data_IF_039197945718
#
_entry.id   IF_039197945718
#
_cell.length_a   1.000
_cell.length_b   1.000
_cell.length_c   1.000
_cell.angle_alpha   90.00
_cell.angle_beta   90.00
_cell.angle_gamma   90.00
#
_symmetry.space_group_name_H-M   'P 1'
#
loop_
_entity.id
_entity.type
_entity.pdbx_description
1 polymer ?
#
# COMPACT_ATOMS: atom_id res chain seq x y z
N UNK A 1 -53.49 -64.38 -49.49
CA UNK A 1 -53.31 -63.38 -50.18
C UNK A 1 -53.05 -62.01 -49.15
N UNK A 2 -52.05 -61.01 -49.44
CA UNK A 2 -50.78 -60.84 -50.49
C UNK A 2 -50.30 -59.66 -49.88
N UNK A 3 -48.79 -59.78 -49.69
CA UNK A 3 -47.37 -59.82 -49.87
C UNK A 3 -46.52 -60.04 -49.06
N UNK A 4 -45.28 -60.40 -49.00
CA UNK A 4 -44.28 -60.21 -48.69
C UNK A 4 -43.34 -58.55 -49.33
N UNK A 5 -42.85 -58.05 -48.61
CA UNK A 5 -41.45 -57.37 -48.31
C UNK A 5 -40.33 -57.04 -47.61
N UNK A 6 -39.36 -57.63 -47.80
CA UNK A 6 -38.15 -57.55 -46.75
C UNK A 6 -37.73 -56.17 -47.11
N UNK A 7 -37.68 -55.35 -46.70
CA UNK A 7 -37.14 -54.05 -46.78
C UNK A 7 -35.74 -54.14 -46.17
N UNK A 8 -34.48 -54.68 -47.29
CA UNK A 8 -33.23 -54.86 -46.70
C UNK A 8 -32.31 -53.51 -46.38
N UNK A 9 -32.63 -53.50 -45.07
CA UNK A 9 -31.76 -52.08 -44.42
C UNK A 9 -29.69 -52.35 -44.67
N UNK A 10 -29.61 -51.83 -45.55
CA UNK A 10 -27.96 -52.04 -46.07
C UNK A 10 -27.15 -51.52 -45.07
N UNK A 11 -26.71 -52.37 -44.13
CA UNK A 11 -25.21 -52.65 -42.99
C UNK A 11 -24.40 -51.78 -43.81
N UNK A 12 -23.93 -50.40 -44.84
CA UNK A 12 -22.60 -50.67 -45.45
C UNK A 12 -21.97 -48.98 -45.20
N UNK A 13 -22.97 -48.44 -44.25
CA UNK A 13 -22.32 -46.79 -44.19
C UNK A 13 -21.93 -46.75 -42.32
N UNK A 14 -21.51 -47.84 -41.76
CA UNK A 14 -20.55 -47.91 -40.62
C UNK A 14 -19.35 -47.34 -40.71
N UNK A 15 -18.30 -47.84 -41.99
CA UNK A 15 -17.00 -47.06 -42.28
C UNK A 15 -16.96 -45.94 -42.91
N UNK A 16 -18.07 -45.89 -43.40
CA UNK A 16 -18.82 -43.99 -44.10
C UNK A 16 -18.34 -43.01 -42.70
N UNK A 17 -19.09 -43.61 -42.08
CA UNK A 17 -19.95 -42.44 -41.45
C UNK A 17 -18.19 -42.44 -39.90
N UNK A 18 -17.76 -43.20 -39.54
CA UNK A 18 -16.45 -43.27 -39.25
C UNK A 18 -15.24 -42.32 -39.97
N UNK A 19 -15.32 -42.39 -41.25
CA UNK A 19 -14.41 -41.28 -41.92
C UNK A 19 -14.81 -40.47 -41.91
N UNK A 20 -16.11 -39.55 -41.91
CA UNK A 20 -17.28 -38.40 -41.67
C UNK A 20 -16.43 -38.01 -40.72
N UNK A 21 -16.66 -38.92 -39.54
CA UNK A 21 -16.39 -38.33 -38.41
C UNK A 21 -14.95 -38.08 -37.76
N UNK A 22 -14.40 -38.68 -38.14
CA UNK A 22 -12.66 -38.65 -38.46
C UNK A 22 -12.09 -36.82 -38.72
N UNK A 23 -13.04 -36.77 -40.53
CA UNK A 23 -12.87 -35.37 -41.24
C UNK A 23 -13.32 -34.55 -40.32
N UNK A 24 -14.54 -34.32 -39.50
CA UNK A 24 -15.50 -33.68 -38.81
C UNK A 24 -14.12 -33.28 -37.94
N UNK A 25 -13.58 -34.11 -37.04
CA UNK A 25 -12.43 -33.89 -36.51
C UNK A 25 -11.11 -33.43 -36.42
N UNK A 26 -10.94 -33.19 -37.44
CA UNK A 26 -9.69 -33.17 -38.36
C UNK A 26 -9.85 -31.66 -39.06
N UNK A 27 -11.29 -31.15 -39.29
CA UNK A 27 -11.32 -29.97 -39.54
C UNK A 27 -11.56 -29.03 -38.02
N UNK A 28 -11.85 -29.39 -37.37
CA UNK A 28 -11.92 -28.98 -35.81
C UNK A 28 -10.89 -28.65 -35.23
N UNK A 29 -9.78 -29.56 -35.22
CA UNK A 29 -8.55 -29.25 -35.24
C UNK A 29 -7.45 -28.57 -35.83
N UNK A 30 -8.43 -28.22 -37.19
CA UNK A 30 -7.73 -26.96 -38.04
C UNK A 30 -8.00 -25.97 -38.02
N UNK A 31 -9.14 -25.69 -36.99
CA UNK A 31 -9.90 -23.85 -36.55
C UNK A 31 -9.01 -23.63 -35.38
N UNK A 32 -8.84 -24.83 -34.52
CA UNK A 32 -8.16 -24.49 -33.32
C UNK A 32 -6.38 -23.83 -33.44
N UNK A 33 -6.87 -22.37 -33.48
CA UNK A 33 -5.71 -21.92 -33.44
C UNK A 33 -4.73 -22.18 -32.24
N UNK A 34 -3.73 -22.48 -32.24
CA UNK A 34 -2.61 -22.61 -31.33
C UNK A 34 -2.60 -21.47 -30.23
N UNK A 35 -2.63 -21.36 -29.34
CA UNK A 35 -2.79 -20.68 -27.76
C UNK A 35 -1.50 -20.20 -27.76
N UNK A 36 -1.08 -18.72 -28.54
CA UNK A 36 0.26 -18.47 -28.30
C UNK A 36 0.25 -18.30 -26.81
N UNK A 37 1.60 -19.05 -26.50
CA UNK A 37 1.76 -19.07 -24.63
C UNK A 37 2.26 -17.61 -24.65
N UNK A 38 1.96 -16.95 -24.02
CA UNK A 38 2.35 -15.33 -23.27
C UNK A 38 3.86 -15.05 -22.85
N UNK A 39 4.68 -14.79 -24.03
CA UNK A 39 5.76 -14.56 -23.88
C UNK A 39 6.06 -13.90 -22.84
N UNK A 40 6.12 -14.01 -21.55
CA UNK A 40 6.48 -12.44 -20.90
C UNK A 40 8.30 -12.67 -20.42
N UNK A 41 8.70 -11.55 -21.27
CA UNK A 41 10.33 -11.37 -21.01
C UNK A 41 10.59 -10.98 -19.60
N UNK A 42 11.57 -11.40 -19.29
CA UNK A 42 12.28 -11.11 -17.56
C UNK A 42 13.73 -10.26 -18.30
N UNK A 43 13.49 -8.94 -17.56
CA UNK A 43 15.17 -8.19 -17.56
C UNK A 43 15.14 -7.82 -15.88
N UNK A 44 16.44 -8.18 -15.68
CA UNK A 44 16.94 -7.33 -14.37
C UNK A 44 17.74 -5.80 -15.14
N UNK A 45 17.33 -4.83 -14.23
CA UNK A 45 17.57 -3.39 -14.31
C UNK A 45 19.08 -3.60 -13.93
N UNK A 46 19.81 -2.24 -14.04
CA UNK A 46 21.03 -1.56 -13.70
C UNK A 46 21.14 -1.80 -12.17
N UNK A 47 20.08 -1.67 -11.65
CA UNK A 47 19.78 -1.84 -9.82
C UNK A 47 19.88 -2.95 -9.08
N UNK A 48 19.74 -4.38 -10.43
CA UNK A 48 19.37 -5.52 -10.13
C UNK A 48 17.57 -5.93 -9.56
N UNK A 49 17.01 -5.03 -9.91
CA UNK A 49 15.96 -4.92 -9.63
C UNK A 49 15.04 -5.47 -10.72
N UNK A 50 14.58 -6.96 -10.67
CA UNK A 50 13.84 -7.71 -11.62
C UNK A 50 11.98 -7.49 -12.41
N UNK A 51 12.18 -7.22 -13.49
CA UNK A 51 10.57 -6.69 -14.15
C UNK A 51 10.17 -7.49 -15.12
N UNK A 52 9.22 -7.33 -15.17
CA UNK A 52 8.49 -8.65 -16.08
C UNK A 52 7.41 -7.80 -17.06
N UNK A 53 7.75 -8.08 -18.25
CA UNK A 53 6.69 -7.04 -19.26
C UNK A 53 6.39 -7.84 -20.74
N UNK A 54 5.24 -7.89 -21.48
CA UNK A 54 4.87 -8.32 -22.76
C UNK A 54 5.37 -7.75 -24.26
N UNK A 55 6.33 -6.66 -24.07
CA UNK A 55 6.59 -6.27 -24.65
C UNK A 55 8.21 -6.21 -24.88
N UNK A 56 9.27 -6.90 -26.02
CA UNK A 56 10.35 -6.92 -26.00
C UNK A 56 11.06 -5.37 -26.03
N UNK A 57 11.90 -4.67 -25.28
CA UNK A 57 12.34 -3.25 -25.03
C UNK A 57 13.90 -3.78 -26.64
N UNK A 58 13.54 -2.79 -27.39
CA UNK A 58 14.85 -3.06 -28.60
C UNK A 58 16.50 -2.89 -28.66
N UNK A 59 16.79 -2.88 -27.12
CA UNK A 59 18.46 -2.83 -26.82
C UNK A 59 19.21 -3.90 -25.62
N UNK A 60 18.65 -5.07 -25.52
CA UNK A 60 18.70 -5.71 -24.32
C UNK A 60 18.64 -7.45 -25.25
N UNK A 61 19.99 -8.09 -24.58
CA UNK A 61 20.25 -9.57 -25.31
C UNK A 61 19.05 -10.23 -24.74
N UNK A 62 17.67 -10.77 -25.02
CA UNK A 62 16.89 -11.32 -24.25
C UNK A 62 16.69 -12.78 -24.26
N UNK A 63 17.51 -13.78 -23.21
CA UNK A 63 17.55 -14.57 -22.80
C UNK A 63 16.18 -15.71 -22.78
N UNK A 64 15.78 -16.74 -23.11
CA UNK A 64 14.26 -16.91 -23.29
C UNK A 64 14.27 -17.43 -21.90
N UNK A 65 14.20 -17.38 -20.98
CA UNK A 65 13.89 -18.21 -19.59
C UNK A 65 12.88 -18.49 -19.26
N UNK A 66 12.58 -20.18 -19.39
CA UNK A 66 11.50 -21.02 -19.28
C UNK A 66 11.23 -20.55 -17.63
N UNK A 67 10.15 -19.79 -17.16
CA UNK A 67 9.68 -19.54 -15.75
C UNK A 67 8.94 -20.92 -15.29
N UNK A 68 9.79 -21.97 -14.70
CA UNK A 68 9.35 -23.33 -14.18
C UNK A 68 9.01 -22.09 -12.61
N UNK A 69 7.79 -22.29 -12.43
CA UNK A 69 6.67 -22.32 -11.27
C UNK A 69 7.60 -22.87 -10.06
N UNK A 70 8.24 -22.60 -9.73
CA UNK A 70 8.76 -22.79 -8.48
C UNK A 70 8.06 -22.36 -7.37
N UNK A 71 7.38 -23.37 -6.75
CA UNK A 71 6.60 -23.48 -4.91
C UNK A 71 7.34 -23.00 -4.42
N UNK A 72 7.99 -21.61 -4.27
CA UNK A 72 8.79 -21.12 -3.72
C UNK A 72 8.50 -20.51 -1.81
N UNK A 73 7.78 -21.67 -0.95
CA UNK A 73 7.74 -21.63 0.00
C UNK A 73 7.91 -20.39 0.60
N UNK A 74 9.25 -20.14 0.69
CA UNK A 74 10.30 -19.10 1.71
C UNK A 74 9.05 -17.64 0.77
N UNK A 75 8.04 -17.71 0.04
CA UNK A 75 7.91 -16.27 -0.08
C UNK A 75 6.25 -16.57 0.05
N UNK A 76 6.11 -17.42 0.36
CA UNK A 76 4.76 -17.30 1.95
C UNK A 76 5.21 -17.56 2.92
N UNK A 77 6.29 -17.65 3.97
CA UNK A 77 6.67 -17.52 5.23
C UNK A 77 6.87 -16.12 4.86
N UNK A 78 7.58 -15.70 4.26
CA UNK A 78 8.16 -13.62 4.16
C UNK A 78 6.25 -13.03 4.55
N UNK A 79 5.69 -13.26 3.26
CA UNK A 79 4.18 -12.89 3.18
C UNK A 79 3.71 -13.08 4.98
N UNK A 80 3.91 -14.27 5.32
CA UNK A 80 3.58 -14.28 6.67
C UNK A 80 3.78 -13.79 7.72
N UNK A 81 4.63 -13.29 7.66
CA UNK A 81 5.84 -12.74 8.69
C UNK A 81 5.67 -11.31 8.48
N UNK A 82 5.24 -10.30 7.36
CA UNK A 82 5.04 -9.06 7.14
C UNK A 82 3.74 -8.90 7.60
N UNK A 83 2.70 -9.82 7.29
CA UNK A 83 1.36 -9.79 7.99
C UNK A 83 1.67 -9.46 9.58
N UNK A 84 1.69 -10.45 9.95
CA UNK A 84 2.35 -10.27 11.47
C UNK A 84 3.15 -9.21 11.98
N UNK A 85 3.40 -8.55 11.30
CA UNK A 85 4.31 -6.96 11.47
C UNK A 85 3.58 -6.15 11.88
N UNK A 86 2.49 -5.96 10.41
CA UNK A 86 1.81 -5.26 10.23
C UNK A 86 0.47 -5.28 11.64
N UNK A 87 0.22 -5.94 11.99
CA UNK A 87 -1.04 -6.29 12.71
C UNK A 87 -0.40 -6.45 14.31
N UNK A 88 0.85 -6.25 14.32
CA UNK A 88 1.52 -5.82 15.80
C UNK A 88 1.76 -4.32 15.97
N UNK A 89 2.19 -3.97 15.27
CA UNK A 89 2.03 -2.09 14.64
C UNK A 89 0.96 -1.84 14.70
N UNK A 90 -0.23 -1.96 14.18
CA UNK A 90 -1.89 -1.73 14.55
C UNK A 90 -1.53 -1.54 16.01
N UNK A 91 -2.07 -2.38 16.97
CA UNK A 91 -2.58 -2.80 17.61
C UNK A 91 -1.41 -1.82 18.92
N UNK A 92 0.05 -1.47 18.43
CA UNK A 92 0.68 -1.01 19.05
C UNK A 92 -0.16 0.37 18.78
N UNK A 93 -0.18 1.23 17.86
CA UNK A 93 -0.71 2.36 17.46
C UNK A 93 -1.54 2.43 17.74
N UNK A 94 -2.71 1.67 17.98
CA UNK A 94 -4.40 1.75 18.84
C UNK A 94 -4.24 2.03 20.16
N UNK A 95 -3.09 1.46 21.02
CA UNK A 95 -2.91 1.26 22.37
C UNK A 95 -2.41 2.64 22.82
N UNK A 96 -1.74 3.32 21.93
CA UNK A 96 -0.71 4.77 22.05
C UNK A 96 -1.90 5.73 21.45
N UNK A 97 -2.93 5.30 21.06
CA UNK A 97 -3.79 6.53 20.82
C UNK A 97 -4.68 6.45 21.90
N UNK A 98 -5.48 5.51 22.12
CA UNK A 98 -6.07 5.29 23.56
C UNK A 98 -5.73 5.51 24.69
N UNK A 99 -4.09 5.66 25.00
CA UNK A 99 -3.67 5.84 26.10
C UNK A 99 -3.63 7.33 26.23
N UNK A 100 -3.16 8.16 25.51
CA UNK A 100 -3.16 9.50 25.21
C UNK A 100 -4.56 10.08 24.57
N UNK A 101 -5.52 9.75 24.47
CA UNK A 101 -6.92 9.84 24.92
C UNK A 101 -7.47 10.20 26.30
N UNK A 102 -7.17 8.99 26.87
CA UNK A 102 -7.49 8.47 28.53
C UNK A 102 -6.88 9.82 29.06
N UNK A 103 -5.27 9.96 29.09
CA UNK A 103 -4.92 11.22 29.48
C UNK A 103 -5.25 12.30 29.49
N UNK A 104 -5.19 12.70 28.41
CA UNK A 104 -6.48 13.96 27.81
C UNK A 104 -7.49 14.42 28.57
N UNK A 105 -8.48 13.10 28.38
CA UNK A 105 -9.73 13.01 29.19
C UNK A 105 -9.60 13.51 30.58
N UNK A 106 -8.24 12.83 31.52
CA UNK A 106 -8.11 13.03 32.78
C UNK A 106 -7.63 14.54 32.76
N UNK A 107 -7.07 15.11 32.43
CA UNK A 107 -6.40 16.12 32.08
C UNK A 107 -7.41 17.72 32.06
N UNK A 108 -8.62 16.95 30.80
CA UNK A 108 -9.38 17.91 31.21
C UNK A 108 -10.71 17.93 31.93
N UNK A 109 -10.79 16.97 32.61
CA UNK A 109 -11.79 16.21 34.01
C UNK A 109 -11.26 17.49 35.06
N UNK A 110 -9.35 16.69 35.68
CA UNK A 110 -8.47 17.65 36.62
C UNK A 110 -9.16 19.11 36.58
N UNK A 111 -8.58 19.55 35.30
CA UNK A 111 -8.69 21.45 34.74
C UNK A 111 -10.19 22.03 34.97
N UNK A 112 -11.44 21.40 34.81
CA UNK A 112 -12.93 21.23 34.90
C UNK A 112 -13.14 21.42 36.50
N UNK A 113 -12.79 20.71 37.32
CA UNK A 113 -12.96 20.65 38.70
C UNK A 113 -12.02 21.46 39.37
N UNK A 114 -11.13 22.15 38.78
CA UNK A 114 -10.03 23.12 39.32
C UNK A 114 -11.00 24.47 39.21
N UNK A 115 -11.97 24.75 37.89
CA UNK A 115 -12.39 25.76 37.66
C UNK A 115 -13.48 25.82 38.49
N UNK A 116 -14.20 24.36 38.49
CA UNK A 116 -15.42 24.99 39.19
C UNK A 116 -15.32 24.98 40.65
N UNK A 117 -13.46 24.24 41.26
CA UNK A 117 -13.39 24.81 42.29
C UNK A 117 -13.38 26.26 42.87
N UNK A 118 -12.43 26.91 42.01
CA UNK A 118 -12.19 28.21 41.82
C UNK A 118 -13.23 29.30 41.96
N UNK A 119 -14.39 29.40 41.33
CA UNK A 119 -15.52 29.57 41.18
C UNK A 119 -15.84 29.86 42.54
N UNK A 120 -16.16 28.50 42.96
CA UNK A 120 -16.61 27.80 44.16
C UNK A 120 -16.04 29.37 45.76
N UNK A 121 -14.81 29.32 45.70
CA UNK A 121 -14.30 29.74 46.53
C UNK A 121 -14.64 31.77 46.40
N UNK A 122 -14.71 31.86 44.97
CA UNK A 122 -14.73 33.55 44.62
C UNK A 122 -16.21 33.37 45.15
N UNK A 123 -17.36 32.83 44.37
CA UNK A 123 -18.53 32.66 45.12
C UNK A 123 -18.82 32.96 46.86
N UNK A 124 -17.97 32.14 47.67
CA UNK A 124 -17.74 31.85 49.18
C UNK A 124 -17.52 33.56 49.43
N UNK A 125 -16.14 33.78 48.72
CA UNK A 125 -15.60 34.66 49.25
C UNK A 125 -16.59 36.31 49.11
N UNK A 126 -17.05 36.59 48.25
CA UNK A 126 -17.72 37.55 47.67
C UNK A 126 -18.65 37.71 48.26
N UNK A 127 -19.23 36.75 49.11
CA UNK A 127 -20.60 36.80 49.76
C UNK A 127 -20.02 37.40 51.62
N UNK A 128 -19.08 37.52 51.83
CA UNK A 128 -18.27 38.11 52.82
C UNK A 128 -17.80 39.32 53.16
N UNK A 129 -17.87 40.44 52.58
CA UNK A 129 -17.54 41.68 52.35
C UNK A 129 -18.56 42.80 52.05
N UNK A 130 -20.01 42.94 52.79
CA UNK A 130 -20.97 43.68 52.34
C UNK A 130 -20.60 44.61 54.22
N UNK A 131 -19.87 45.58 53.79
CA UNK A 131 -20.09 47.19 55.00
C UNK A 131 -18.76 47.17 55.88
N UNK A 132 -18.00 48.49 54.81
CA UNK A 132 -17.35 49.43 55.41
C UNK A 132 -16.68 50.28 54.78
N UNK A 133 -17.05 51.70 53.99
CA UNK A 133 -17.01 52.84 53.57
C UNK A 133 -15.42 53.02 54.02
N UNK A 134 -14.57 53.80 52.28
CA UNK A 134 -13.05 54.30 52.44
C UNK A 134 -12.86 54.47 51.33
N UNK A 135 -13.14 55.60 50.80
CA UNK A 135 -12.86 56.00 49.66
C UNK A 135 -11.62 55.76 49.38
N UNK A 136 -10.82 54.54 48.23
CA UNK A 136 -9.58 54.42 47.61
C UNK A 136 -9.64 54.54 46.52
N UNK A 137 -8.40 55.35 45.73
CA UNK A 137 -8.63 55.92 44.45
C UNK A 137 -7.84 54.26 43.87
N UNK A 138 -8.87 53.65 42.74
CA UNK A 138 -8.53 52.75 41.69
C UNK A 138 -7.65 53.16 40.73
N UNK A 139 -6.40 53.05 41.03
CA UNK A 139 -5.56 53.04 40.48
C UNK A 139 -4.91 51.79 39.56
N UNK A 140 -5.72 52.14 38.07
CA UNK A 140 -5.61 51.44 36.99
C UNK A 140 -4.65 51.42 36.28
N UNK A 141 -3.77 49.70 36.88
CA UNK A 141 -2.44 49.65 36.32
C UNK A 141 -3.08 49.00 34.93
N UNK A 142 -3.20 49.49 34.09
CA UNK A 142 -3.21 49.08 32.71
C UNK A 142 -2.65 48.18 32.45
N UNK A 143 -2.58 46.60 32.25
CA UNK A 143 -2.27 45.58 32.06
C UNK A 143 -1.40 45.74 30.74
N UNK A 144 0.02 45.98 30.25
CA UNK A 144 0.55 46.15 29.40
C UNK A 144 -0.04 45.14 28.52
N UNK A 145 -0.17 44.95 27.08
CA UNK A 145 -0.07 44.29 26.53
C UNK A 145 0.25 43.24 26.26
N UNK A 146 0.61 41.86 26.46
CA UNK A 146 1.39 40.75 26.52
C UNK A 146 1.89 40.89 25.03
N UNK A 147 2.59 41.44 24.05
CA UNK A 147 2.91 41.06 22.99
C UNK A 147 3.00 39.13 22.23
N UNK A 148 2.77 38.96 21.71
CA UNK A 148 2.83 37.49 21.10
C UNK A 148 4.73 37.55 20.98
N UNK A 149 5.42 35.85 21.33
CA UNK A 149 6.33 36.31 20.87
C UNK A 149 6.68 36.12 19.47
N UNK A 150 7.76 36.76 19.10
CA UNK A 150 8.01 37.20 17.62
C UNK A 150 8.08 35.51 16.74
N UNK A 151 7.43 35.52 15.57
CA UNK A 151 7.46 34.41 14.62
C UNK A 151 8.33 34.17 14.33
N UNK A 152 9.09 32.77 14.79
CA UNK A 152 10.46 32.52 14.12
C UNK A 152 10.07 32.52 12.34
N UNK A 153 11.59 33.46 12.02
CA UNK A 153 11.57 33.41 10.30
C UNK A 153 11.57 32.10 10.04
N UNK A 154 10.90 32.30 8.59
CA UNK A 154 10.09 31.21 7.42
C UNK A 154 11.35 30.03 7.20
N UNK A 155 12.33 30.05 7.72
CA UNK A 155 13.51 29.10 6.97
C UNK A 155 13.20 27.85 6.60
N UNK A 156 13.04 27.51 5.39
CA UNK A 156 13.01 26.65 4.47
C UNK A 156 13.71 25.66 5.41
N UNK A 157 13.10 23.80 5.44
CA UNK A 157 14.14 22.84 5.81
C UNK A 157 15.23 22.73 4.77
N UNK A 158 17.13 23.18 5.30
CA UNK A 158 17.73 22.97 4.11
C UNK A 158 18.19 21.84 3.66
N UNK A 159 17.61 20.98 2.06
CA UNK A 159 18.30 19.96 1.63
C UNK A 159 19.44 19.36 1.84
N UNK A 160 19.74 18.39 2.38
CA UNK A 160 21.03 18.16 1.84
C UNK A 160 21.38 17.94 0.55
N UNK A 161 23.11 19.13 0.88
CA UNK A 161 23.68 19.21 -1.01
C UNK A 161 23.74 17.52 -1.09
N UNK A 162 23.35 17.23 -2.81
CA UNK A 162 23.53 15.62 -3.39
C UNK A 162 25.01 15.41 -3.07
N UNK A 163 25.86 14.21 -2.75
CA UNK A 163 27.37 14.10 -3.14
C UNK A 163 27.46 14.46 -4.11
N UNK A 164 29.05 14.88 -4.44
CA UNK A 164 29.54 15.12 -5.63
C UNK A 164 29.14 13.94 -6.31
N UNK A 165 29.65 13.60 -7.60
CA UNK A 165 29.66 12.35 -8.94
C UNK A 165 31.34 12.36 -7.89
N UNK A 166 30.67 10.50 -7.47
CA UNK A 166 32.08 9.53 -7.49
C UNK A 166 32.79 9.76 -8.77
N UNK A 167 33.83 10.12 -9.08
CA UNK A 167 34.75 9.75 -10.52
C UNK A 167 35.48 7.84 -10.07
N UNK A 168 34.84 7.15 -10.63
CA UNK A 168 35.25 5.83 -10.83
C UNK A 168 36.85 5.90 -11.36
N UNK A 169 37.05 4.88 -10.71
CA UNK A 169 38.63 4.82 -10.84
C UNK A 169 39.46 4.52 -12.48
N UNK A 170 39.65 5.55 -13.40
CA UNK A 170 40.12 5.22 -15.10
C UNK A 170 41.03 4.19 -15.12
N UNK A 171 40.90 2.68 -14.69
CA UNK A 171 42.01 1.80 -14.96
C UNK A 171 41.19 1.15 -15.81
N UNK A 172 40.96 1.40 -17.37
CA UNK A 172 40.64 0.17 -18.07
C UNK A 172 42.40 -0.27 -18.59
N UNK A 173 41.84 -1.65 -18.45
CA UNK A 173 43.30 -2.27 -19.13
C UNK A 173 43.67 -2.26 -20.44
N UNK A 174 44.84 -1.68 -21.04
CA UNK A 174 44.81 -1.72 -22.72
C UNK A 174 44.96 -3.02 -23.44
N UNK A 175 44.63 -3.64 -24.09
CA UNK A 175 44.40 -4.54 -25.13
C UNK A 175 43.32 -5.33 -24.85
N UNK A 176 43.21 -6.21 -25.85
CA UNK A 176 43.89 -6.85 -26.76
C UNK A 176 43.03 -6.08 -28.51
N UNK A 177 43.80 -6.33 -29.43
CA UNK A 177 43.29 -7.00 -30.85
C UNK A 177 43.29 -8.19 -30.97
#
# INVERSE_FOLDING_TARGET
MNNATPIAATAKNTRSLRLLLLVALCLLLAVARPLAAQQIYKWTDENGSVSYSDRPLPSVEAEKVRIMQDTNDSSTAAAGEAVKRMQATSKDLEASRKEREAARAKEQEERRQALDQSARSEAESDGSESSDDGWYHGIYTQRPPVRPPARPPNTPPQRPRPPPPTQLPSNAPAGLR
#
